data_IF_675410647795
#
_entry.id   IF_675410647795
#
_cell.length_a   1.000
_cell.length_b   1.000
_cell.length_c   1.000
_cell.angle_alpha   90.00
_cell.angle_beta   90.00
_cell.angle_gamma   90.00
#
_symmetry.space_group_name_H-M   'P 1'
#
loop_
_entity.id
_entity.type
_entity.pdbx_description
1 polymer ?
#
# COMPACT_ATOMS: atom_id res chain seq x y z
N UNK A 1 38.57 9.56 4.04
CA UNK A 1 36.98 9.35 4.24
C UNK A 1 36.45 8.41 3.60
N UNK A 2 36.21 6.91 3.42
CA UNK A 2 35.69 6.24 2.81
C UNK A 2 34.19 6.20 2.65
N UNK A 3 33.47 6.79 1.63
CA UNK A 3 32.01 6.48 1.62
C UNK A 3 31.76 4.98 1.48
N UNK A 4 31.20 4.60 2.14
CA UNK A 4 30.69 2.90 2.34
C UNK A 4 29.56 2.74 1.24
N UNK A 5 29.46 2.86 0.00
CA UNK A 5 28.27 2.36 -1.19
C UNK A 5 27.83 0.77 -0.94
N UNK A 6 27.00 1.27 -0.02
CA UNK A 6 25.60 0.05 0.09
C UNK A 6 25.44 -0.79 -0.84
N UNK A 7 26.59 -1.28 -1.40
CA UNK A 7 25.89 -2.85 -3.11
C UNK A 7 24.45 -3.38 -2.54
N UNK A 8 23.23 -3.25 -3.35
CA UNK A 8 22.54 -3.59 -3.15
C UNK A 8 22.85 -4.89 -4.47
N UNK A 9 23.16 -5.78 -3.88
CA UNK A 9 23.94 -6.64 -4.80
C UNK A 9 22.42 -8.24 -4.95
N UNK A 10 22.16 -8.77 -6.24
CA UNK A 10 21.40 -9.71 -6.27
C UNK A 10 21.62 -10.99 -5.05
N UNK A 11 23.08 -11.28 -4.84
CA UNK A 11 23.50 -12.06 -4.28
C UNK A 11 23.43 -12.11 -2.85
N UNK A 12 22.55 -11.23 -2.06
CA UNK A 12 22.64 -11.12 -0.71
C UNK A 12 20.99 -11.39 -0.88
N UNK A 13 20.04 -11.82 -0.42
CA UNK A 13 18.66 -12.27 -0.08
C UNK A 13 18.44 -11.57 0.76
N UNK A 14 18.90 -11.26 1.78
CA UNK A 14 18.39 -9.89 2.95
C UNK A 14 18.55 -8.46 2.63
N UNK A 15 18.91 -8.39 1.35
CA UNK A 15 19.46 -6.76 0.93
C UNK A 15 19.00 -6.54 -0.47
N UNK A 16 18.05 -8.06 -1.39
CA UNK A 16 17.84 -7.81 -2.29
C UNK A 16 16.20 -7.46 -2.78
N UNK A 17 16.55 -6.69 -3.78
CA UNK A 17 14.62 -6.26 -4.42
C UNK A 17 13.72 -7.52 -4.93
N UNK A 18 12.11 -7.52 -4.29
CA UNK A 18 11.60 -8.41 -4.41
C UNK A 18 10.43 -7.93 -5.18
N UNK A 19 10.35 -8.51 -6.02
CA UNK A 19 8.90 -8.21 -6.99
C UNK A 19 7.64 -9.07 -6.47
N UNK A 20 6.67 -8.24 -5.67
CA UNK A 20 5.05 -9.37 -5.53
C UNK A 20 4.04 -9.02 -6.55
N UNK A 21 3.60 -10.03 -7.08
CA UNK A 21 2.56 -9.67 -7.83
C UNK A 21 1.57 -9.54 -6.61
N UNK A 22 0.56 -8.16 -7.54
CA UNK A 22 -0.86 -7.56 -6.44
C UNK A 22 -1.84 -8.24 -7.43
N UNK A 23 -2.73 -8.34 -6.95
CA UNK A 23 -4.55 -8.92 -7.61
C UNK A 23 -5.05 -7.97 -6.79
N UNK A 24 -6.25 -6.98 -7.39
CA UNK A 24 -6.93 -5.77 -6.74
C UNK A 24 -8.59 -6.53 -6.98
N UNK A 25 -9.06 -7.08 -5.53
CA UNK A 25 -10.09 -7.60 -5.23
C UNK A 25 -11.32 -6.47 -6.28
N UNK A 26 -10.72 -5.38 -5.87
CA UNK A 26 -11.56 -4.14 -6.78
C UNK A 26 -11.05 -2.62 -7.22
N UNK A 27 -11.24 -1.96 -8.60
CA UNK A 27 -10.85 -0.75 -8.72
C UNK A 27 -11.77 -0.03 -9.22
N UNK A 28 -11.77 1.54 -9.05
CA UNK A 28 -12.75 2.15 -9.40
C UNK A 28 -12.52 3.38 -10.60
N UNK A 29 -12.90 4.26 -11.28
CA UNK A 29 -12.22 4.80 -12.38
C UNK A 29 -12.12 6.38 -10.81
N UNK A 30 -11.27 7.45 -11.43
CA UNK A 30 -11.23 8.68 -10.78
C UNK A 30 -11.99 9.44 -10.06
N UNK A 31 -13.20 9.44 -10.94
CA UNK A 31 -14.39 9.89 -10.35
C UNK A 31 -15.27 9.25 -9.13
N UNK A 32 -14.94 8.16 -9.24
CA UNK A 32 -15.56 7.28 -8.18
C UNK A 32 -14.29 7.36 -6.74
N UNK A 33 -13.63 7.97 -6.87
CA UNK A 33 -12.22 8.23 -5.94
C UNK A 33 -13.10 7.97 -4.70
N UNK A 34 -12.97 7.49 -3.30
CA UNK A 34 -13.06 7.83 -2.01
C UNK A 34 -12.24 9.08 -1.21
N UNK A 35 -12.70 10.49 -0.78
CA UNK A 35 -12.15 10.97 0.19
C UNK A 35 -12.91 11.44 1.25
N UNK A 36 -12.35 11.76 2.31
CA UNK A 36 -13.46 12.30 3.16
C UNK A 36 -11.99 12.85 4.25
N UNK A 37 -12.75 14.29 5.46
CA UNK A 37 -11.62 14.12 6.28
C UNK A 37 -11.59 13.42 7.16
N UNK A 38 -9.62 12.84 7.67
CA UNK A 38 -9.48 12.12 8.81
C UNK A 38 -8.69 10.47 7.94
N UNK A 39 -9.14 10.54 6.37
CA UNK A 39 -8.79 9.25 5.91
C UNK A 39 -6.96 9.63 6.54
N UNK A 40 -6.06 8.20 6.59
CA UNK A 40 -5.22 7.76 6.67
C UNK A 40 -4.69 7.73 5.13
N UNK A 41 -3.29 8.67 4.34
CA UNK A 41 -2.31 8.46 3.16
C UNK A 41 -0.94 8.05 4.09
N UNK A 42 -0.05 7.36 2.80
CA UNK A 42 1.40 7.61 3.89
C UNK A 42 1.92 7.99 1.74
N UNK A 43 3.18 8.26 2.17
CA UNK A 43 3.98 8.70 0.62
C UNK A 43 4.49 7.56 0.09
N UNK A 44 4.33 6.02 0.86
CA UNK A 44 5.02 5.14 0.22
C UNK A 44 3.70 4.19 -0.53
N UNK A 45 3.97 3.55 -1.47
CA UNK A 45 2.79 3.02 -2.44
C UNK A 45 1.73 2.06 -1.90
N UNK A 46 2.24 1.38 -1.20
CA UNK A 46 1.93 0.42 0.16
C UNK A 46 2.02 0.13 1.11
N UNK A 47 1.28 0.20 2.57
CA UNK A 47 1.49 0.34 3.66
C UNK A 47 0.64 -0.80 4.70
N UNK A 48 0.62 -1.48 5.83
CA UNK A 48 -0.22 -1.94 6.50
C UNK A 48 -1.34 -0.72 7.12
N UNK A 49 -2.63 -0.65 6.73
CA UNK A 49 -3.44 0.48 7.17
C UNK A 49 -3.93 -0.15 8.52
N UNK A 50 -3.87 0.56 9.46
CA UNK A 50 -4.34 0.65 11.54
C UNK A 50 -5.29 1.53 11.64
N UNK A 51 -5.44 2.48 10.95
CA UNK A 51 -6.04 3.50 11.37
C UNK A 51 -7.44 3.13 11.32
N UNK A 52 -8.15 2.90 12.41
CA UNK A 52 -9.45 2.21 12.41
C UNK A 52 -10.46 3.25 12.28
N UNK A 53 -10.77 4.38 11.88
CA UNK A 53 -11.81 5.53 11.29
C UNK A 53 -11.24 4.95 9.64
N UNK A 54 -9.72 4.90 8.84
CA UNK A 54 -10.17 5.10 7.84
C UNK A 54 -10.50 3.52 7.09
N UNK A 55 -10.37 2.71 8.25
CA UNK A 55 -10.74 1.30 7.82
C UNK A 55 -12.12 0.96 7.72
N UNK A 56 -13.04 1.96 8.75
CA UNK A 56 -14.33 1.86 8.64
C UNK A 56 -14.99 2.17 7.55
N UNK A 57 -14.47 3.39 6.96
CA UNK A 57 -15.03 4.32 6.20
C UNK A 57 -14.76 3.81 4.53
N UNK A 58 -13.53 3.18 4.82
CA UNK A 58 -13.22 2.24 3.41
C UNK A 58 -14.09 0.83 3.14
N UNK A 59 -14.39 0.01 4.20
CA UNK A 59 -15.05 -0.94 4.67
C UNK A 59 -16.91 -0.36 4.11
N UNK A 60 -17.36 0.49 4.77
CA UNK A 60 -18.13 1.27 4.60
C UNK A 60 -18.46 1.87 2.79
N UNK A 61 -18.03 2.08 2.19
CA UNK A 61 -17.73 2.60 1.03
C UNK A 61 -17.58 1.88 -0.28
N UNK A 62 -16.53 0.68 0.02
CA UNK A 62 -16.01 -0.42 -1.11
C UNK A 62 -16.30 -1.89 -0.77
N UNK A 63 -16.45 -1.84 0.59
CA UNK A 63 -16.33 -3.20 0.98
C UNK A 63 -18.80 -3.85 0.56
N UNK A 64 -17.85 -4.88 -0.36
CA UNK A 64 -19.40 -5.22 -1.02
C UNK A 64 -19.24 -7.22 -0.11
N UNK A 65 -20.74 -7.45 0.79
CA UNK A 65 -20.67 -8.74 1.24
C UNK A 65 -20.00 -9.87 0.01
N UNK A 66 -19.55 -10.79 0.20
CA UNK A 66 -18.78 -11.89 -0.67
C UNK A 66 -20.26 -12.32 -1.12
N UNK A 67 -20.19 -12.14 -2.70
CA UNK A 67 -21.08 -13.65 -3.80
C UNK A 67 -20.15 -14.45 -4.14
#
# INVERSE_FOLDING_TARGET
MGFSIVKHGPDDPERCEYFVRVEWSKTVPEDEAFWTKGLRASQNSAFKLRNTFTLERLVEHFGEEEG
#
